data_IF_346687550261
#
_entry.id   IF_346687550261
#
_cell.length_a   1.000
_cell.length_b   1.000
_cell.length_c   1.000
_cell.angle_alpha   90.00
_cell.angle_beta   90.00
_cell.angle_gamma   90.00
#
_symmetry.space_group_name_H-M   'P 1'
#
loop_
_entity.id
_entity.type
_entity.pdbx_description
1 polymer ?
#
# COMPACT_ATOMS: atom_id res chain seq x y z
N UNK A 1 11.06 -29.85 2.99
CA UNK A 1 9.88 -29.47 4.71
C UNK A 1 8.91 -28.48 4.08
N UNK A 2 7.50 -28.54 4.08
CA UNK A 2 6.84 -27.93 3.57
C UNK A 2 6.25 -26.81 4.83
N UNK A 3 6.60 -25.22 4.61
CA UNK A 3 6.48 -24.46 5.00
C UNK A 3 4.88 -24.33 5.57
N UNK A 4 4.78 -24.44 7.09
CA UNK A 4 3.04 -24.08 7.23
C UNK A 4 2.69 -23.08 7.27
N UNK A 5 1.61 -22.78 5.97
CA UNK A 5 1.03 -21.27 6.09
C UNK A 5 0.10 -21.67 7.54
N UNK A 6 0.42 -20.57 8.47
CA UNK A 6 -0.53 -20.02 9.74
C UNK A 6 -1.72 -19.33 9.14
N UNK A 7 -2.29 -19.81 8.68
CA UNK A 7 -3.77 -18.96 8.57
C UNK A 7 -4.31 -18.87 9.12
N UNK A 8 -4.05 -17.41 10.07
CA UNK A 8 -4.83 -16.95 11.41
C UNK A 8 -6.29 -16.87 11.06
N UNK A 9 -6.91 -17.48 11.52
CA UNK A 9 -8.62 -17.12 10.85
C UNK A 9 -9.19 -15.74 11.45
N UNK A 10 -9.03 -14.76 11.67
CA UNK A 10 -9.60 -13.46 11.68
C UNK A 10 -10.73 -13.58 12.17
N UNK A 11 -11.80 -14.57 11.43
CA UNK A 11 -13.36 -14.54 11.46
C UNK A 11 -13.90 -14.48 13.11
N UNK A 12 -13.20 -14.89 14.20
CA UNK A 12 -14.12 -15.00 15.15
C UNK A 12 -13.89 -14.65 16.64
N UNK A 13 -13.42 -13.71 16.68
CA UNK A 13 -13.74 -12.59 17.76
C UNK A 13 -14.61 -11.65 18.26
N UNK A 14 -15.04 -11.63 19.05
CA UNK A 14 -16.33 -10.70 19.37
C UNK A 14 -15.58 -9.41 18.88
N UNK A 15 -16.12 -8.26 17.89
CA UNK A 15 -16.41 -7.15 17.62
C UNK A 15 -16.63 -6.26 19.22
N UNK A 16 -15.72 -5.87 20.17
CA UNK A 16 -16.20 -5.23 21.05
C UNK A 16 -16.39 -3.54 20.49
N UNK A 17 -16.79 -2.69 20.43
CA UNK A 17 -17.14 -1.72 20.05
C UNK A 17 -16.37 -0.34 20.86
N UNK A 18 -15.62 -0.09 20.06
CA UNK A 18 -14.75 1.17 21.00
C UNK A 18 -15.61 2.45 21.54
N UNK A 19 -14.82 2.15 22.97
CA UNK A 19 -16.40 3.44 23.60
C UNK A 19 -15.25 4.52 22.99
N UNK A 20 -16.70 5.95 22.83
CA UNK A 20 -16.15 7.04 22.35
C UNK A 20 -14.88 7.61 23.19
N UNK A 21 -14.66 7.83 24.20
CA UNK A 21 -13.45 7.73 25.06
C UNK A 21 -11.83 7.20 24.86
N UNK A 22 -12.32 5.89 24.30
CA UNK A 22 -11.31 4.79 23.50
C UNK A 22 -10.90 5.89 22.82
N UNK A 23 -11.56 6.36 21.95
CA UNK A 23 -11.65 6.98 20.30
C UNK A 23 -10.90 8.23 20.48
N UNK A 24 -11.25 9.21 21.66
CA UNK A 24 -10.62 10.60 21.86
C UNK A 24 -9.16 9.99 22.71
N UNK A 25 -9.08 9.71 23.25
CA UNK A 25 -7.72 9.17 23.56
C UNK A 25 -6.53 9.77 22.72
N UNK A 26 -5.66 10.51 22.71
CA UNK A 26 -4.26 11.09 22.55
C UNK A 26 -3.28 9.86 23.00
N UNK A 27 -2.29 9.66 21.92
CA UNK A 27 -1.43 8.60 22.15
C UNK A 27 -0.04 9.92 21.85
N UNK A 28 1.17 9.37 22.81
CA UNK A 28 2.25 10.00 22.70
C UNK A 28 2.85 8.98 21.60
N UNK A 29 4.62 9.79 21.43
CA UNK A 29 5.52 9.26 20.09
C UNK A 29 5.77 7.70 20.73
N UNK A 30 6.00 7.90 21.76
CA UNK A 30 6.31 6.09 22.51
C UNK A 30 5.45 5.06 22.03
N UNK A 31 4.09 5.90 22.71
CA UNK A 31 2.97 4.69 22.13
C UNK A 31 2.21 4.05 21.23
N UNK A 32 2.54 5.29 20.45
CA UNK A 32 2.48 5.05 18.74
C UNK A 32 3.41 3.72 17.88
N UNK A 33 4.77 4.23 18.50
CA UNK A 33 5.45 3.40 18.13
C UNK A 33 5.77 1.74 18.56
N UNK A 34 5.49 2.02 19.64
CA UNK A 34 5.21 0.41 20.44
C UNK A 34 4.00 -0.18 19.63
N UNK A 35 2.90 0.18 19.51
CA UNK A 35 1.52 -0.26 19.27
C UNK A 35 1.84 -0.57 17.41
N UNK A 36 2.37 0.25 16.36
CA UNK A 36 2.42 0.22 15.19
C UNK A 36 3.77 -0.80 14.83
N UNK A 37 4.38 -1.21 15.86
CA UNK A 37 5.80 -1.79 15.92
C UNK A 37 6.72 -1.04 14.46
N UNK A 38 6.72 0.38 14.58
CA UNK A 38 7.43 1.41 13.91
C UNK A 38 8.31 1.96 14.68
N UNK A 39 9.73 2.60 14.37
CA UNK A 39 11.08 3.16 15.01
C UNK A 39 10.28 4.73 15.26
N UNK A 40 10.14 5.26 16.38
CA UNK A 40 10.11 6.68 16.59
C UNK A 40 10.93 7.52 15.37
N UNK A 41 11.78 7.09 14.90
CA UNK A 41 12.20 8.04 13.99
C UNK A 41 11.24 8.10 12.24
N UNK A 42 11.18 6.81 11.93
CA UNK A 42 9.82 6.39 11.07
C UNK A 42 8.71 7.17 10.88
N UNK A 43 8.13 7.64 12.26
CA UNK A 43 6.96 8.05 12.53
C UNK A 43 7.31 9.66 12.57
N UNK A 44 8.47 10.10 13.16
CA UNK A 44 9.00 11.92 12.47
C UNK A 44 8.74 11.76 11.25
N UNK A 45 9.60 10.31 9.61
CA UNK A 45 9.56 10.90 8.71
C UNK A 45 8.04 10.66 8.24
N UNK A 46 7.12 9.90 8.91
CA UNK A 46 5.86 10.06 8.02
C UNK A 46 5.56 11.12 8.23
N UNK A 47 5.22 12.31 9.48
CA UNK A 47 5.25 13.59 10.34
C UNK A 47 5.58 14.51 8.98
N UNK A 48 6.75 14.30 8.26
CA UNK A 48 7.52 15.29 8.16
C UNK A 48 7.19 14.82 6.55
N UNK A 49 6.68 13.68 5.39
CA UNK A 49 5.86 13.74 4.25
C UNK A 49 4.78 13.77 4.42
N UNK A 50 4.15 14.63 5.57
CA UNK A 50 2.80 14.82 5.85
C UNK A 50 1.62 13.75 5.16
N UNK A 51 2.10 12.37 5.68
CA UNK A 51 1.19 10.94 6.01
C UNK A 51 0.39 10.82 6.91
N UNK A 52 1.16 11.95 8.36
CA UNK A 52 0.38 11.66 9.33
C UNK A 52 0.43 12.80 9.64
N UNK A 53 -0.45 13.58 11.07
CA UNK A 53 -0.29 14.34 12.03
C UNK A 53 -0.18 14.30 13.17
N UNK A 54 0.48 15.12 13.94
CA UNK A 54 0.85 15.36 15.53
C UNK A 54 -0.39 16.15 16.08
N UNK A 55 -0.25 16.88 16.92
CA UNK A 55 -0.78 17.83 17.76
C UNK A 55 0.32 18.04 19.18
N UNK A 56 0.57 19.42 19.79
CA UNK A 56 1.44 19.24 20.64
C UNK A 56 0.47 19.66 22.17
N UNK A 57 0.54 18.81 22.95
CA UNK A 57 -0.20 19.40 24.14
C UNK A 57 0.70 20.66 24.64
N UNK A 58 0.29 21.08 26.23
CA UNK A 58 0.71 22.34 26.96
C UNK A 58 2.18 22.10 27.20
N UNK A 59 2.77 20.43 27.35
CA UNK A 59 4.36 20.80 27.88
C UNK A 59 4.96 20.33 26.53
N UNK A 60 4.23 21.22 25.22
CA UNK A 60 5.40 21.00 23.93
C UNK A 60 5.46 19.78 23.36
N UNK A 61 4.61 18.66 24.03
CA UNK A 61 4.78 16.93 23.41
C UNK A 61 3.88 16.65 22.34
N UNK A 62 4.43 15.99 21.63
CA UNK A 62 3.64 15.40 20.22
C UNK A 62 2.46 14.64 20.67
N UNK A 63 1.49 14.74 20.31
CA UNK A 63 0.12 13.85 20.62
C UNK A 63 -0.56 13.65 19.41
N UNK A 64 -0.69 12.48 19.58
CA UNK A 64 -1.42 11.58 17.87
C UNK A 64 -3.12 11.52 18.33
N UNK A 65 -4.00 11.74 17.05
CA UNK A 65 -4.86 10.64 17.67
C UNK A 65 -5.22 9.27 17.32
N UNK A 66 -5.87 8.65 18.21
CA UNK A 66 -5.98 6.63 18.22
C UNK A 66 -5.67 6.32 16.48
N UNK A 67 -6.53 7.05 15.74
CA UNK A 67 -6.89 6.70 14.51
C UNK A 67 -5.58 6.94 13.35
N UNK A 68 -4.24 7.52 14.03
CA UNK A 68 -3.02 7.71 13.51
C UNK A 68 -2.86 6.11 13.45
N UNK A 69 -3.26 5.47 14.09
CA UNK A 69 -2.83 3.59 14.24
C UNK A 69 -2.94 3.13 12.90
N UNK A 70 -4.43 3.18 12.44
CA UNK A 70 -5.05 2.53 11.68
C UNK A 70 -4.16 3.62 9.88
N UNK A 71 -3.92 4.21 9.40
CA UNK A 71 -2.83 5.20 8.85
C UNK A 71 -1.88 4.22 8.81
N UNK A 72 -0.92 4.55 10.02
CA UNK A 72 0.17 3.62 10.28
C UNK A 72 0.51 2.05 9.06
N UNK A 73 -0.75 1.45 9.54
CA UNK A 73 -1.02 -0.10 8.77
C UNK A 73 -1.34 0.15 7.56
N UNK A 74 -1.85 0.95 6.75
CA UNK A 74 -2.16 0.94 5.54
C UNK A 74 -0.86 1.62 5.20
N UNK A 75 -0.43 2.23 5.76
CA UNK A 75 1.22 2.79 4.72
C UNK A 75 2.26 1.78 4.92
N UNK A 76 2.01 1.01 5.92
CA UNK A 76 2.96 -0.36 5.88
C UNK A 76 2.49 -1.38 5.34
N UNK A 77 1.64 -1.46 4.58
CA UNK A 77 1.05 -2.85 4.23
C UNK A 77 1.34 -2.03 2.65
N UNK A 78 0.92 -0.98 2.58
CA UNK A 78 1.19 -0.78 0.91
C UNK A 78 2.50 -0.52 0.64
N UNK A 79 3.28 -0.04 1.08
CA UNK A 79 5.14 -0.38 1.42
C UNK A 79 5.53 -1.33 0.65
N UNK A 80 4.66 -2.60 1.55
CA UNK A 80 5.13 -3.83 1.67
C UNK A 80 4.72 -4.14 -0.02
N UNK A 81 3.43 -4.05 -0.57
CA UNK A 81 3.22 -4.41 -1.56
C UNK A 81 3.70 -3.60 -3.06
N UNK A 82 4.98 -2.47 -2.24
CA UNK A 82 6.23 -2.12 -3.53
C UNK A 82 4.93 -0.29 -4.17
N UNK A 83 4.10 -0.34 -2.88
CA UNK A 83 3.24 1.18 -3.58
C UNK A 83 4.65 2.29 -3.33
N UNK A 84 4.91 3.54 -4.03
CA UNK A 84 5.99 4.10 -3.35
C UNK A 84 5.18 5.28 -2.58
N UNK A 85 5.63 6.11 -1.65
CA UNK A 85 4.88 6.46 -0.93
C UNK A 85 4.52 7.99 -1.32
N UNK A 86 5.07 8.60 -2.00
CA UNK A 86 4.34 9.77 -2.92
C UNK A 86 3.23 9.35 -3.05
N UNK A 87 2.96 8.27 -4.34
CA UNK A 87 1.61 7.89 -4.40
C UNK A 87 0.80 7.48 -3.24
N UNK A 88 1.17 7.01 -2.21
CA UNK A 88 0.51 6.64 -0.84
C UNK A 88 -0.17 7.92 -0.07
N UNK A 89 0.81 9.35 -0.22
CA UNK A 89 0.84 10.53 0.25
C UNK A 89 -0.56 10.84 -0.38
N UNK A 90 -0.81 10.77 -1.62
CA UNK A 90 -1.88 11.15 -2.86
C UNK A 90 -2.79 10.53 -2.32
N UNK A 91 -3.40 9.46 -2.76
CA UNK A 91 -4.33 8.66 -1.84
C UNK A 91 -4.62 8.88 -0.88
N UNK A 92 -3.91 9.05 0.35
CA UNK A 92 -4.03 9.68 2.09
C UNK A 92 -4.43 11.41 1.92
N UNK A 93 -4.23 12.00 0.49
CA UNK A 93 -4.62 13.23 0.88
C UNK A 93 -6.08 13.41 1.21
N UNK A 94 -6.91 12.64 0.27
CA UNK A 94 -8.42 12.83 0.44
C UNK A 94 -9.19 12.45 1.60
N UNK A 95 -8.47 12.43 2.81
CA UNK A 95 -8.86 11.97 4.02
C UNK A 95 -8.30 13.53 5.02
N UNK A 96 -9.61 13.76 5.29
CA UNK A 96 -9.60 14.79 6.54
C UNK A 96 -8.76 14.95 7.67
N UNK A 97 -8.13 16.35 7.46
CA UNK A 97 -6.92 16.59 8.72
C UNK A 97 -7.62 17.29 9.79
N UNK A 98 -8.70 17.84 9.55
CA UNK A 98 -9.85 18.76 10.63
C UNK A 98 -10.52 18.47 11.57
N UNK A 99 -10.90 17.10 11.22
CA UNK A 99 -11.80 16.23 11.73
C UNK A 99 -11.70 14.57 11.98
N UNK A 100 -12.31 13.65 12.61
CA UNK A 100 -12.21 12.62 12.91
C UNK A 100 -12.94 11.84 11.61
N UNK A 101 -11.75 10.82 10.96
CA UNK A 101 -11.83 10.22 9.84
C UNK A 101 -13.18 9.18 10.12
N UNK A 102 -14.25 9.38 8.99
CA UNK A 102 -15.32 8.84 9.25
C UNK A 102 -15.27 7.18 8.17
N UNK A 103 -16.61 6.54 8.40
CA UNK A 103 -16.51 5.32 7.48
C UNK A 103 -16.69 5.46 6.18
N UNK A 104 -17.25 6.87 5.51
CA UNK A 104 -17.45 6.92 4.43
C UNK A 104 -16.38 7.86 3.75
N UNK A 105 -15.13 8.79 4.77
CA UNK A 105 -14.02 8.78 4.23
C UNK A 105 -12.80 7.83 3.71
N UNK A 106 -13.10 6.46 4.82
CA UNK A 106 -12.55 5.10 4.11
C UNK A 106 -12.94 4.54 3.06
N UNK A 107 -14.40 4.88 3.33
CA UNK A 107 -14.68 4.17 1.91
C UNK A 107 -14.30 4.96 0.23
N UNK A 108 -14.37 5.83 -0.10
CA UNK A 108 -13.91 6.54 -0.88
C UNK A 108 -12.43 6.57 -0.81
N UNK A 109 -11.78 6.61 -0.55
CA UNK A 109 -10.12 5.78 0.32
C UNK A 109 -9.84 4.96 -0.81
N UNK A 110 -11.18 3.76 -0.29
CA UNK A 110 -11.11 2.27 -0.48
C UNK A 110 -11.52 2.04 -2.08
N UNK A 111 -11.90 2.85 -2.34
CA UNK A 111 -12.72 2.84 -4.03
C UNK A 111 -11.39 3.06 -4.82
N UNK A 112 -10.83 4.00 -4.63
CA UNK A 112 -9.90 4.92 -5.39
C UNK A 112 -8.59 3.96 -5.22
N UNK A 113 -8.47 3.12 -4.10
CA UNK A 113 -6.97 2.29 -4.45
C UNK A 113 -7.44 0.84 -4.68
N UNK A 114 -9.04 1.03 -5.00
CA UNK A 114 -9.01 -0.43 -5.54
C UNK A 114 -9.03 -0.47 -7.22
N UNK A 115 -9.04 0.26 -7.96
CA UNK A 115 -8.79 0.84 -9.22
C UNK A 115 -7.04 0.43 -9.66
N UNK A 116 -6.45 1.38 -8.04
CA UNK A 116 -4.85 1.56 -8.36
C UNK A 116 -4.61 -0.37 -8.19
N UNK A 117 -5.03 -0.74 -7.06
CA UNK A 117 -4.83 -2.34 -7.39
C UNK A 117 -4.62 -3.34 -8.18
N UNK A 118 -5.91 -3.34 -8.95
CA UNK A 118 -6.34 -3.94 -9.19
C UNK A 118 -5.31 -3.76 -10.98
N UNK A 119 -5.54 -2.64 -11.65
CA UNK A 119 -4.66 -2.41 -12.40
C UNK A 119 -2.73 -3.24 -12.35
N UNK A 120 -2.11 -2.19 -10.94
CA UNK A 120 -1.18 -3.67 -10.81
C UNK A 120 -1.36 -4.95 -10.60
N UNK A 121 -2.42 -6.02 -9.94
CA UNK A 121 -2.62 -7.06 -10.37
C UNK A 121 -2.23 -7.56 -11.57
N UNK A 122 -3.25 -6.94 -12.19
CA UNK A 122 -3.18 -7.23 -14.26
C UNK A 122 -1.95 -7.16 -14.62
N UNK A 123 -0.91 -6.00 -14.30
CA UNK A 123 -0.12 -5.97 -14.56
C UNK A 123 1.02 -7.09 -14.07
N UNK A 124 1.03 -7.30 -12.84
CA UNK A 124 1.77 -8.58 -12.63
C UNK A 124 1.74 -9.58 -12.67
N UNK A 125 0.06 -10.10 -13.03
CA UNK A 125 -0.40 -11.44 -13.40
C UNK A 125 0.32 -11.60 -15.66
N UNK A 126 0.08 -10.71 -16.05
CA UNK A 126 0.74 -10.51 -16.91
C UNK A 126 2.08 -10.27 -17.55
N UNK A 127 3.09 -10.24 -16.25
CA UNK A 127 4.24 -10.19 -16.31
C UNK A 127 4.39 -11.87 -16.25
N UNK A 128 4.25 -12.02 -14.85
CA UNK A 128 4.15 -13.02 -14.77
C UNK A 128 3.76 -14.50 -15.42
N UNK A 129 3.07 -14.29 -16.53
CA UNK A 129 2.36 -15.70 -17.16
C UNK A 129 3.05 -15.37 -18.53
N UNK A 130 3.87 -14.15 -19.06
CA UNK A 130 5.23 -14.12 -20.27
C UNK A 130 5.99 -14.36 -20.07
N UNK A 131 6.63 -14.34 -18.43
CA UNK A 131 7.52 -14.98 -18.22
C UNK A 131 7.73 -16.53 -17.94
N UNK A 132 6.62 -17.19 -17.14
CA UNK A 132 6.28 -18.60 -17.55
C UNK A 132 6.51 -19.05 -18.31
N UNK A 133 6.34 -18.57 -20.08
CA UNK A 133 5.83 -19.38 -21.36
C UNK A 133 7.80 -18.98 -21.63
N UNK A 134 8.48 -17.88 -21.26
CA UNK A 134 9.46 -17.64 -21.64
C UNK A 134 10.47 -18.90 -20.70
N UNK A 135 9.95 -19.15 -19.63
CA UNK A 135 11.16 -20.18 -19.10
C UNK A 135 10.89 -21.45 -19.39
N UNK A 136 9.15 -21.64 -19.54
CA UNK A 136 8.75 -23.17 -19.76
C UNK A 136 9.20 -23.64 -21.24
N UNK A 137 9.21 -23.02 -22.36
CA UNK A 137 9.73 -23.20 -23.80
C UNK A 137 11.21 -23.41 -23.37
N UNK A 138 12.17 -23.84 -22.48
CA UNK A 138 13.24 -24.06 -22.97
C UNK A 138 13.98 -23.40 -24.08
N UNK A 139 13.28 -22.53 -24.87
CA UNK A 139 13.27 -22.15 -26.79
C UNK A 139 14.40 -21.11 -26.67
N UNK A 140 15.22 -21.40 -27.57
CA UNK A 140 16.14 -20.50 -28.26
C UNK A 140 14.92 -20.49 -29.70
N UNK A 141 13.72 -20.94 -29.68
CA UNK A 141 12.59 -20.79 -30.71
C UNK A 141 12.19 -19.76 -30.78
N UNK A 142 13.14 -18.63 -31.71
CA UNK A 142 12.75 -17.28 -32.16
C UNK A 142 11.37 -17.02 -32.37
N UNK A 143 10.87 -18.19 -33.02
CA UNK A 143 9.35 -18.15 -33.98
C UNK A 143 8.15 -17.76 -33.08
N UNK A 144 7.63 -18.43 -31.79
CA UNK A 144 6.92 -17.95 -31.01
C UNK A 144 7.09 -17.23 -29.45
N UNK A 145 8.16 -16.43 -29.53
CA UNK A 145 8.52 -15.80 -28.65
C UNK A 145 7.29 -14.53 -28.36
N UNK A 146 7.03 -14.08 -27.18
CA UNK A 146 5.83 -13.01 -27.70
C UNK A 146 7.12 -11.88 -27.40
N UNK A 147 8.25 -11.90 -26.82
CA UNK A 147 9.10 -10.84 -26.56
C UNK A 147 10.03 -10.83 -28.50
N UNK A 148 9.72 -11.26 -28.89
CA UNK A 148 10.35 -11.36 -30.31
C UNK A 148 9.27 -10.47 -31.16
N UNK A 149 10.55 -8.97 -31.55
CA UNK A 149 9.87 -8.23 -32.31
C UNK A 149 10.62 -8.01 -33.72
N UNK A 150 10.23 -9.14 -35.11
CA UNK A 150 10.99 -9.21 -36.17
C UNK A 150 10.83 -7.77 -36.94
N UNK A 151 12.00 -7.47 -37.30
CA UNK A 151 12.18 -6.23 -38.54
C UNK A 151 11.77 -5.31 -37.48
N UNK A 152 11.71 -5.51 -35.64
CA UNK A 152 12.01 -4.19 -35.00
C UNK A 152 10.62 -3.44 -35.43
N UNK A 153 9.08 -3.83 -35.92
CA UNK A 153 8.03 -3.30 -36.05
C UNK A 153 7.16 -2.67 -35.12
N UNK A 154 7.76 -2.90 -33.69
CA UNK A 154 7.04 -2.61 -32.55
C UNK A 154 7.55 -0.96 -31.93
N UNK A 155 8.94 -0.65 -32.66
CA UNK A 155 9.52 0.50 -32.38
C UNK A 155 9.09 1.73 -32.57
N UNK A 156 8.01 1.63 -34.20
CA UNK A 156 7.15 2.49 -34.89
C UNK A 156 5.76 2.88 -33.76
N UNK A 157 5.43 2.16 -32.32
CA UNK A 157 4.57 2.44 -32.01
C UNK A 157 4.67 2.73 -30.49
N UNK A 158 6.74 3.50 -30.51
CA UNK A 158 7.10 4.03 -29.56
C UNK A 158 7.89 3.45 -28.32
N UNK A 159 8.78 4.03 -27.52
CA UNK A 159 9.31 3.73 -26.89
C UNK A 159 8.75 2.84 -25.42
N UNK A 160 9.66 1.38 -25.21
CA UNK A 160 9.43 0.85 -23.84
C UNK A 160 9.06 -0.42 -24.29
N UNK A 161 8.58 -1.41 -23.17
CA UNK A 161 8.94 -2.52 -23.33
C UNK A 161 6.90 -3.13 -23.85
N UNK A 162 6.84 -2.43 -24.78
CA UNK A 162 5.52 -2.34 -25.92
C UNK A 162 4.89 -4.19 -25.41
N UNK A 163 5.47 -5.04 -25.69
CA UNK A 163 5.20 -6.74 -25.52
C UNK A 163 4.97 -6.88 -24.43
N UNK A 164 5.75 -6.31 -23.53
CA UNK A 164 5.51 -6.56 -21.99
C UNK A 164 3.76 -5.71 -21.16
N UNK A 165 3.76 -4.49 -21.64
CA UNK A 165 3.21 -3.58 -20.84
C UNK A 165 3.03 -2.71 -22.12
N UNK A 166 1.70 -2.94 -22.91
CA UNK A 166 1.29 -2.20 -23.68
C UNK A 166 0.73 -0.52 -23.50
N UNK A 167 1.05 -0.67 -22.01
CA UNK A 167 0.29 0.94 -21.99
C UNK A 167 -0.85 0.46 -20.88
#
# INVERSE_FOLDING_TARGET
>A
MPKRSVRRDLSTGPFVPMTAEEFARELSVGEVAARSGIAVSALHFYEAQGLITSRRNASNQRRYPRAVLRLIAVIKVAQRTGIPLAEIREHLACLPRDRPVSAADWAKLSAGWHEVLDDRIARLQRLRDQLGTCIGCGCLSLTDCPLRNPGDEVSREGAGPRLLDPG
#
